data_IF_854350885008
#
_entry.id   IF_854350885008
#
_cell.length_a   1.000
_cell.length_b   1.000
_cell.length_c   1.000
_cell.angle_alpha   90.00
_cell.angle_beta   90.00
_cell.angle_gamma   90.00
#
_symmetry.space_group_name_H-M   'P 1'
#
loop_
_entity.id
_entity.type
_entity.pdbx_description
1 polymer ?
#
# COMPACT_ATOMS: atom_id res chain seq x y z
N UNK A 1 -16.19 -4.20 -20.47
CA UNK A 1 -15.86 -2.78 -20.47
C UNK A 1 -14.04 -2.23 -20.87
N UNK A 2 -13.96 -1.37 -21.14
CA UNK A 2 -13.02 -0.94 -21.38
C UNK A 2 -12.60 0.16 -20.32
N UNK A 3 -11.60 0.60 -19.54
CA UNK A 3 -11.18 1.68 -18.90
C UNK A 3 -10.01 2.37 -18.74
N UNK A 4 -9.64 3.40 -19.21
CA UNK A 4 -8.31 4.75 -18.75
C UNK A 4 -8.23 5.53 -17.33
N UNK A 5 -7.88 4.68 -16.80
CA UNK A 5 -7.56 4.98 -15.26
C UNK A 5 -5.69 5.13 -14.44
N UNK A 6 -5.39 6.09 -15.50
CA UNK A 6 -3.65 6.02 -15.68
C UNK A 6 -2.98 6.52 -13.95
N UNK A 7 -3.68 7.81 -13.69
CA UNK A 7 -3.61 8.39 -12.03
C UNK A 7 -4.17 7.49 -11.15
N UNK A 8 -5.66 6.49 -11.35
CA UNK A 8 -5.56 5.45 -10.72
C UNK A 8 -4.33 4.52 -9.59
N UNK A 9 -4.36 3.84 -11.63
CA UNK A 9 -3.39 2.75 -11.39
C UNK A 9 -2.22 3.34 -10.85
N UNK A 10 -1.07 5.03 -11.03
CA UNK A 10 -0.03 5.13 -10.54
C UNK A 10 0.11 5.09 -9.12
N UNK A 11 -1.00 5.86 -8.26
CA UNK A 11 -1.60 6.32 -6.85
C UNK A 11 -1.83 4.84 -6.58
N UNK A 12 -2.39 3.68 -6.97
CA UNK A 12 -2.82 2.47 -5.53
C UNK A 12 -1.25 1.66 -5.89
N UNK A 13 -0.52 1.93 -7.17
CA UNK A 13 1.33 1.24 -7.30
C UNK A 13 1.99 1.92 -6.31
N UNK A 14 2.07 3.15 -5.97
CA UNK A 14 2.66 3.81 -4.80
C UNK A 14 2.37 3.84 -3.98
N UNK A 15 0.98 3.16 -3.31
CA UNK A 15 0.72 3.35 -2.29
C UNK A 15 0.97 1.82 -2.01
N UNK A 16 0.82 0.78 -2.54
CA UNK A 16 1.30 -0.30 -2.02
C UNK A 16 2.83 -0.55 -1.56
N UNK A 17 3.58 -0.01 -2.53
CA UNK A 17 5.05 0.27 -2.55
C UNK A 17 5.71 1.34 -1.42
N UNK A 18 4.44 2.23 -0.71
CA UNK A 18 4.58 2.04 0.14
C UNK A 18 4.19 1.96 1.64
N UNK A 19 3.17 0.92 1.41
CA UNK A 19 2.60 -0.10 2.82
C UNK A 19 4.18 -1.29 2.77
N UNK A 20 4.46 -1.48 1.26
CA UNK A 20 5.66 -2.74 1.94
C UNK A 20 6.51 -2.15 2.86
N UNK A 21 7.10 -0.88 2.94
CA UNK A 21 8.23 -0.44 3.65
C UNK A 21 7.37 0.03 5.06
N UNK A 22 5.79 0.78 5.20
CA UNK A 22 5.85 0.80 7.01
C UNK A 22 4.76 -0.18 7.42
N UNK A 23 4.11 -1.10 6.74
CA UNK A 23 3.23 -2.00 7.42
C UNK A 23 3.88 -3.41 7.58
N UNK A 24 3.89 -3.80 9.12
CA UNK A 24 4.31 -5.20 9.45
C UNK A 24 3.60 -6.37 8.59
N UNK A 25 4.23 -7.55 8.51
CA UNK A 25 4.10 -8.59 7.12
C UNK A 25 2.75 -8.93 7.82
N UNK A 26 2.33 -9.32 8.99
CA UNK A 26 1.20 -10.00 9.10
C UNK A 26 0.07 -9.03 8.89
N UNK A 27 -0.15 -7.59 9.46
CA UNK A 27 -1.18 -6.91 9.51
C UNK A 27 -0.79 -6.07 7.78
N UNK A 28 -0.30 -6.47 6.66
CA UNK A 28 -0.08 -6.55 5.46
C UNK A 28 -1.07 -7.33 4.79
N UNK A 29 -0.68 -8.87 5.25
CA UNK A 29 -1.48 -9.94 5.10
C UNK A 29 -2.62 -9.95 4.96
N UNK A 30 -2.76 -9.78 6.28
CA UNK A 30 -4.74 -9.43 6.58
C UNK A 30 -5.11 -8.47 5.68
N UNK A 31 -4.62 -7.13 5.57
CA UNK A 31 -4.80 -5.92 4.94
C UNK A 31 -5.52 -6.19 3.67
N UNK A 32 -4.71 -7.38 2.56
CA UNK A 32 -4.76 -7.48 1.11
C UNK A 32 -6.13 -8.04 1.06
N UNK A 33 -6.87 -9.28 2.08
CA UNK A 33 -8.01 -9.78 2.24
C UNK A 33 -8.99 -8.26 2.51
N UNK A 34 -8.50 -7.29 3.76
CA UNK A 34 -9.75 -6.73 3.47
C UNK A 34 -10.13 -5.66 2.39
N UNK A 35 -9.15 -4.74 1.86
CA UNK A 35 -9.18 -4.40 0.98
C UNK A 35 -9.61 -4.88 -0.43
N UNK A 36 -9.36 -5.58 -0.57
CA UNK A 36 -10.54 -7.09 -1.89
C UNK A 36 -12.16 -6.80 -1.22
N UNK A 37 -12.17 -7.39 -0.40
CA UNK A 37 -14.01 -6.93 0.32
C UNK A 37 -14.54 -5.86 0.67
N UNK A 38 -13.45 -5.05 0.73
CA UNK A 38 -13.79 -3.50 0.55
C UNK A 38 -14.04 -3.31 -1.37
N UNK A 39 -13.28 -3.39 -1.84
CA UNK A 39 -13.84 -3.30 -3.25
C UNK A 39 -14.89 -4.26 -4.18
N UNK A 40 -14.93 -4.92 -3.29
CA UNK A 40 -16.28 -6.00 -3.89
C UNK A 40 -17.46 -5.07 -3.14
N UNK A 41 -17.50 -4.92 -2.18
CA UNK A 41 -18.66 -4.08 -1.69
C UNK A 41 -19.00 -2.62 -2.09
N UNK A 42 -18.35 -2.09 -2.74
CA UNK A 42 -17.94 -0.94 -3.69
C UNK A 42 -18.54 -1.32 -5.40
N UNK A 43 -18.13 -2.38 -5.51
CA UNK A 43 -18.24 -2.59 -6.69
C UNK A 43 -20.36 -3.39 -7.27
N UNK A 44 -20.55 -3.68 -5.53
CA UNK A 44 -21.86 -4.20 -5.28
C UNK A 44 -23.09 -3.42 -5.19
N UNK A 45 -22.63 -2.06 -4.82
CA UNK A 45 -23.25 -1.07 -4.93
C UNK A 45 -23.58 -0.39 -2.93
N UNK A 46 -22.75 -1.41 -2.33
CA UNK A 46 -23.07 -1.54 -1.03
C UNK A 46 -22.35 -0.21 0.06
N UNK A 47 -22.07 0.79 -0.25
CA UNK A 47 -20.95 1.77 -0.12
C UNK A 47 -21.59 2.09 1.19
N UNK A 48 -22.74 2.33 1.76
CA UNK A 48 -22.99 2.73 2.99
C UNK A 48 -23.54 1.37 4.03
N UNK A 49 -23.29 0.54 3.34
CA UNK A 49 -22.97 -0.93 4.37
C UNK A 49 -22.80 -0.41 5.75
N UNK A 50 -22.91 -1.37 6.73
CA UNK A 50 -22.65 -1.19 8.15
C UNK A 50 -20.97 -1.99 8.18
N UNK A 51 -21.06 -2.99 7.47
CA UNK A 51 -19.66 -4.40 7.15
C UNK A 51 -18.61 -3.15 6.46
N UNK A 52 -18.95 -2.07 4.73
CA UNK A 52 -18.05 -1.23 4.43
C UNK A 52 -17.31 -0.27 5.30
N UNK A 53 -18.57 0.29 6.68
CA UNK A 53 -17.98 1.27 7.53
C UNK A 53 -17.16 0.95 8.48
N UNK A 54 -17.22 -0.86 9.03
CA UNK A 54 -16.33 -1.21 9.65
C UNK A 54 -15.02 -1.65 8.86
N UNK A 55 -14.63 -1.97 7.81
CA UNK A 55 -13.43 -1.74 6.68
C UNK A 55 -13.18 -0.45 6.42
N UNK A 56 -13.79 0.41 6.69
CA UNK A 56 -12.99 1.64 6.56
C UNK A 56 -11.91 2.02 7.93
N UNK A 57 -12.51 1.54 9.22
CA UNK A 57 -11.79 1.75 10.30
C UNK A 57 -10.91 1.21 10.70
N UNK A 58 -10.81 -0.15 9.52
CA UNK A 58 -9.35 -1.10 9.95
C UNK A 58 -8.18 -0.29 9.25
N UNK A 59 -9.13 0.03 7.78
CA UNK A 59 -8.04 0.69 6.85
C UNK A 59 -7.47 2.19 7.48
N UNK A 60 -8.34 2.88 7.91
CA UNK A 60 -7.95 3.72 8.73
C UNK A 60 -6.77 3.38 10.04
N UNK A 61 -6.89 2.33 10.44
CA UNK A 61 -5.69 2.18 11.47
C UNK A 61 -4.32 1.55 11.02
N UNK A 62 -4.76 0.56 10.38
CA UNK A 62 -3.73 -0.15 10.26
C UNK A 62 -2.84 1.16 8.50
N UNK A 63 -3.51 2.37 8.20
CA UNK A 63 -2.33 3.08 7.44
C UNK A 63 -2.21 4.36 8.17
N UNK A 64 -2.00 4.11 9.90
CA UNK A 64 -1.48 5.13 10.66
C UNK A 64 -0.24 5.35 10.07
N UNK A 65 0.54 4.26 10.17
CA UNK A 65 1.93 5.18 9.42
C UNK A 65 2.18 4.59 8.33
N UNK A 66 1.29 4.70 7.43
CA UNK A 66 1.74 4.44 5.93
C UNK A 66 1.88 5.69 5.16
N UNK A 67 2.77 6.58 5.69
CA UNK A 67 3.52 8.18 5.48
C UNK A 67 5.10 7.80 4.74
N UNK A 68 5.18 8.61 3.24
CA UNK A 68 6.86 8.73 2.63
C UNK A 68 6.35 9.01 1.42
N UNK A 69 7.59 9.12 0.82
CA UNK A 69 7.33 9.36 -0.76
C UNK A 69 7.82 8.41 -1.72
N UNK A 70 7.48 8.00 -2.88
CA UNK A 70 7.45 6.69 -3.35
C UNK A 70 7.61 7.62 -4.83
N UNK A 71 9.29 7.01 -5.57
CA UNK A 71 9.31 7.75 -7.04
C UNK A 71 9.33 6.79 -8.15
N UNK A 72 8.30 7.46 -9.20
CA UNK A 72 7.96 6.48 -10.29
C UNK A 72 8.96 7.01 -11.42
N UNK A 73 9.17 6.11 -12.44
CA UNK A 73 9.03 6.72 -13.49
C UNK A 73 7.73 5.91 -14.49
N UNK A 74 7.30 7.20 -14.73
CA UNK A 74 5.72 6.85 -15.49
C UNK A 74 6.57 6.77 -17.84
N UNK A 75 6.48 5.88 -18.19
CA UNK A 75 7.07 5.53 -19.34
C UNK A 75 6.19 4.29 -20.13
N UNK A 76 6.06 4.62 -21.60
CA UNK A 76 5.68 3.58 -22.41
C UNK A 76 4.06 2.65 -21.81
N UNK A 77 3.36 3.53 -20.94
CA UNK A 77 1.55 3.20 -20.81
C UNK A 77 1.82 2.34 -19.51
N UNK A 78 3.10 2.52 -18.70
CA UNK A 78 3.71 2.20 -17.20
C UNK A 78 4.32 2.91 -16.44
N UNK A 79 3.47 2.64 -15.06
CA UNK A 79 4.14 3.34 -13.81
C UNK A 79 5.42 2.46 -12.84
N UNK A 80 6.29 2.85 -13.14
CA UNK A 80 7.36 2.00 -12.34
C UNK A 80 7.83 2.53 -11.32
N UNK A 81 7.91 1.91 -10.35
CA UNK A 81 8.79 2.32 -8.81
C UNK A 81 10.26 1.83 -8.68
N UNK A 82 11.02 3.57 -8.54
CA UNK A 82 12.38 3.43 -8.40
C UNK A 82 12.85 3.97 -7.41
N UNK A 83 12.26 4.30 -6.65
CA UNK A 83 12.75 4.45 -5.00
C UNK A 83 11.62 4.59 -3.99
N UNK A 84 11.93 4.40 -2.86
CA UNK A 84 11.09 4.51 -1.44
C UNK A 84 11.95 5.27 -0.33
N UNK A 85 10.91 5.92 0.41
CA UNK A 85 11.62 6.94 1.35
C UNK A 85 10.31 6.92 2.37
N UNK A 86 10.57 6.66 3.56
CA UNK A 86 9.76 6.78 4.88
C UNK A 86 10.02 7.08 5.90
N UNK A 87 10.44 7.80 6.90
CA UNK A 87 10.82 8.20 8.54
C UNK A 87 10.14 7.24 9.01
N UNK A 88 9.01 6.73 8.43
CA UNK A 88 8.11 5.39 9.62
C UNK A 88 8.46 4.05 8.74
N UNK A 89 9.74 4.14 7.96
CA UNK A 89 10.21 2.59 7.29
C UNK A 89 10.61 1.46 8.46
N UNK A 90 10.35 0.98 8.26
CA UNK A 90 9.85 -0.81 9.20
C UNK A 90 11.30 -1.26 8.51
N UNK A 91 12.09 -0.89 7.47
CA UNK A 91 12.86 -1.13 7.01
C UNK A 91 14.59 -0.72 7.82
N UNK A 92 14.90 -2.04 8.93
CA UNK A 92 16.06 -1.64 9.46
C UNK A 92 17.41 -1.69 8.44
N UNK A 93 18.29 -1.28 8.05
CA UNK A 93 19.52 -1.04 7.11
C UNK A 93 20.33 -2.07 7.84
N UNK A 94 20.59 -2.05 8.98
CA UNK A 94 21.62 -3.12 9.65
C UNK A 94 21.27 -4.61 9.86
N UNK A 95 20.16 -4.41 9.66
CA UNK A 95 19.46 -6.45 9.94
C UNK A 95 19.44 -6.71 8.66
N UNK A 96 19.58 -5.38 7.70
CA UNK A 96 19.56 -6.73 5.80
C UNK A 96 20.84 -5.96 5.25
N UNK A 97 21.76 -5.38 6.19
CA UNK A 97 23.30 -5.26 5.37
C UNK A 97 23.99 -6.15 5.67
N UNK A 98 24.83 -7.30 4.89
CA UNK A 98 25.73 -8.19 4.72
C UNK A 98 27.20 -7.54 5.15
N UNK A 99 27.32 -6.34 5.94
CA UNK A 99 28.31 -5.56 6.24
C UNK A 99 29.35 -6.10 7.45
N UNK A 100 30.43 -6.11 7.74
CA UNK A 100 31.27 -6.37 8.76
C UNK A 100 31.07 -5.94 10.18
N UNK A 101 30.09 -5.37 10.26
CA UNK A 101 29.76 -5.30 11.75
C UNK A 101 28.59 -6.12 12.47
N UNK A 102 28.36 -7.41 11.90
CA UNK A 102 27.69 -8.71 12.68
C UNK A 102 29.06 -9.03 13.27
N UNK A 103 28.75 -8.91 14.39
CA UNK A 103 29.89 -9.41 15.46
C UNK A 103 28.78 -9.65 16.94
#
# INVERSE_FOLDING_TARGET
EVYEAPGAIALITAHQELENVTVERELARYKRQVEQRWGEMVYDGLWFSPLKRALDGFINEANQHVTGDIRMTLHGGRAVVTGRKSEESLYDFNLAAYDSGDT
#
